data_IF_939055976555
#
_entry.id   IF_939055976555
#
_cell.length_a   1.000
_cell.length_b   1.000
_cell.length_c   1.000
_cell.angle_alpha   90.00
_cell.angle_beta   90.00
_cell.angle_gamma   90.00
#
_symmetry.space_group_name_H-M   'P 1'
#
loop_
_entity.id
_entity.type
_entity.pdbx_description
1 polymer ?
#
# COMPACT_ATOMS: atom_id res chain seq x y z
N UNK A 1 -6.12 -42.90 31.84
CA UNK A 1 -5.23 -41.78 32.80
C UNK A 1 -5.06 -40.52 32.62
N UNK A 2 -5.53 -39.94 33.56
CA UNK A 2 -5.30 -38.40 33.32
C UNK A 2 -3.89 -38.64 32.48
N UNK A 3 -3.54 -37.41 31.45
CA UNK A 3 -2.33 -36.96 31.05
C UNK A 3 -1.49 -36.58 32.14
N UNK A 4 -1.68 -36.08 33.07
CA UNK A 4 -1.00 -35.24 34.20
C UNK A 4 0.18 -36.41 35.14
N UNK A 5 -0.50 -37.37 35.36
CA UNK A 5 0.07 -38.60 35.66
C UNK A 5 0.81 -39.29 35.22
N UNK A 6 0.76 -39.41 33.66
CA UNK A 6 2.03 -39.83 33.11
C UNK A 6 3.18 -39.29 32.56
N UNK A 7 4.04 -40.79 32.44
CA UNK A 7 5.56 -40.82 32.55
C UNK A 7 5.65 -39.80 31.04
N UNK A 8 4.98 -39.74 30.42
CA UNK A 8 4.83 -38.81 28.96
C UNK A 8 5.28 -37.09 29.42
N UNK A 9 3.86 -36.79 30.62
CA UNK A 9 3.86 -35.75 30.55
C UNK A 9 5.01 -35.06 31.35
N UNK A 10 5.66 -36.46 31.93
CA UNK A 10 6.60 -35.77 33.54
C UNK A 10 8.09 -35.87 32.22
N UNK A 11 8.54 -36.21 31.07
CA UNK A 11 9.06 -36.24 30.15
C UNK A 11 9.19 -35.14 28.74
N UNK A 12 8.19 -34.67 28.69
CA UNK A 12 7.89 -33.19 28.16
C UNK A 12 7.87 -32.09 28.75
N UNK A 13 7.65 -32.32 29.86
CA UNK A 13 8.61 -30.96 30.37
C UNK A 13 9.98 -30.57 30.99
N UNK A 14 10.80 -32.03 30.39
CA UNK A 14 12.30 -32.22 30.79
C UNK A 14 12.48 -32.06 29.40
N UNK A 15 11.93 -32.22 28.24
CA UNK A 15 12.45 -32.42 27.13
C UNK A 15 11.95 -30.83 25.97
N UNK A 16 10.84 -30.65 26.54
CA UNK A 16 10.03 -29.59 25.78
C UNK A 16 9.37 -29.84 24.54
N UNK A 17 9.32 -31.42 24.47
CA UNK A 17 8.78 -32.05 23.23
C UNK A 17 7.32 -32.75 23.94
N UNK A 18 6.23 -32.93 23.34
CA UNK A 18 5.42 -33.58 23.70
C UNK A 18 4.40 -34.08 22.25
N UNK A 19 4.67 -35.47 21.95
CA UNK A 19 3.97 -36.39 21.54
C UNK A 19 2.76 -37.30 21.86
N UNK A 20 2.17 -36.51 21.36
CA UNK A 20 0.58 -36.89 21.36
C UNK A 20 -0.05 -37.29 20.26
N UNK A 21 0.80 -38.16 18.76
CA UNK A 21 0.18 -38.59 17.75
C UNK A 21 -0.45 -39.77 17.60
N UNK A 22 -1.65 -40.19 17.27
CA UNK A 22 -1.98 -41.84 16.96
C UNK A 22 -2.31 -42.45 17.84
N UNK A 23 -3.38 -41.86 18.96
CA UNK A 23 -3.51 -41.93 20.19
C UNK A 23 -5.23 -41.77 20.17
N UNK A 24 -5.74 -42.02 19.09
CA UNK A 24 -7.48 -41.69 19.10
C UNK A 24 -7.64 -40.67 19.74
N UNK A 25 -7.18 -39.46 20.08
CA UNK A 25 -7.55 -38.60 20.71
C UNK A 25 -8.87 -37.77 19.87
N UNK A 26 -10.17 -37.57 21.05
CA UNK A 26 -11.36 -36.81 20.53
C UNK A 26 -10.85 -35.40 20.28
N UNK A 27 -9.82 -34.83 21.56
CA UNK A 27 -9.83 -33.77 21.80
C UNK A 27 -8.37 -33.69 22.16
N UNK A 28 -7.83 -32.51 22.49
CA UNK A 28 -6.81 -31.98 22.97
C UNK A 28 -7.12 -31.88 24.38
N UNK A 29 -6.38 -32.73 24.94
CA UNK A 29 -6.32 -32.93 26.94
C UNK A 29 -5.77 -31.85 27.35
N UNK A 30 -6.68 -31.16 28.19
CA UNK A 30 -6.77 -29.86 29.34
C UNK A 30 -5.50 -29.68 29.88
N UNK A 31 -4.75 -30.83 29.99
CA UNK A 31 -3.41 -30.53 30.77
C UNK A 31 -2.36 -30.18 30.00
N UNK A 32 -2.24 -29.97 28.57
CA UNK A 32 -1.43 -29.87 27.76
C UNK A 32 -1.17 -28.47 27.90
N UNK A 33 -2.19 -27.75 28.36
CA UNK A 33 -2.08 -25.73 28.08
C UNK A 33 -1.20 -26.00 29.49
N UNK A 34 -1.38 -26.61 30.37
CA UNK A 34 -0.38 -26.05 31.31
C UNK A 34 1.04 -26.55 31.62
N UNK A 35 1.58 -27.01 30.21
CA UNK A 35 2.63 -27.20 29.44
C UNK A 35 3.39 -25.82 28.92
N UNK A 36 3.65 -24.44 29.56
CA UNK A 36 3.60 -23.51 28.93
C UNK A 36 5.77 -23.17 28.66
N UNK A 37 6.41 -24.28 28.63
CA UNK A 37 8.04 -24.70 28.40
C UNK A 37 8.24 -25.45 26.89
N UNK A 38 7.12 -26.26 26.45
CA UNK A 38 6.89 -27.15 25.47
C UNK A 38 7.13 -26.48 24.11
N UNK A 39 8.08 -26.37 23.26
CA UNK A 39 8.30 -25.73 21.80
C UNK A 39 7.85 -26.77 21.03
N UNK A 40 7.40 -27.99 20.97
CA UNK A 40 7.28 -28.68 20.39
C UNK A 40 6.07 -29.89 20.92
N UNK A 41 5.19 -29.72 20.72
CA UNK A 41 3.66 -30.42 20.41
C UNK A 41 3.27 -30.98 18.96
N UNK A 42 3.20 -32.23 19.15
CA UNK A 42 2.87 -33.08 17.74
C UNK A 42 1.50 -33.98 18.22
N UNK A 43 0.25 -33.83 17.34
CA UNK A 43 -1.34 -34.14 17.69
C UNK A 43 -2.03 -34.76 16.40
N UNK A 44 -0.35 -35.38 15.45
CA UNK A 44 -1.18 -35.72 14.26
C UNK A 44 -1.73 -36.84 14.55
N UNK A 45 -2.78 -37.22 13.41
CA UNK A 45 -3.30 -38.80 13.23
C UNK A 45 -3.93 -38.62 14.76
N UNK A 46 -5.28 -38.06 15.24
CA UNK A 46 -5.74 -38.60 15.64
C UNK A 46 -7.21 -37.90 15.26
N UNK A 47 -8.40 -37.89 16.49
CA UNK A 47 -9.69 -37.47 15.89
C UNK A 47 -10.13 -35.81 16.54
N UNK A 48 -9.09 -35.15 16.59
CA UNK A 48 -9.43 -33.80 17.09
C UNK A 48 -10.20 -32.94 16.37
N UNK A 49 -11.38 -32.63 16.39
CA UNK A 49 -11.93 -31.28 15.44
C UNK A 49 -11.71 -30.04 15.36
N UNK A 50 -11.24 -29.61 17.04
CA UNK A 50 -11.04 -27.96 17.33
C UNK A 50 -9.89 -28.02 18.13
N UNK A 51 -9.14 -27.23 18.02
CA UNK A 51 -8.12 -26.93 19.04
C UNK A 51 -8.65 -25.56 19.83
N UNK A 52 -8.61 -25.88 21.49
CA UNK A 52 -9.38 -24.76 22.12
C UNK A 52 -8.49 -23.52 22.80
N UNK A 53 -9.41 -22.35 22.75
CA UNK A 53 -8.73 -20.95 23.24
C UNK A 53 -7.35 -21.34 23.64
N UNK A 54 -7.37 -22.17 24.89
CA UNK A 54 -6.73 -22.14 25.83
C UNK A 54 -4.84 -22.51 25.18
N UNK A 55 -4.86 -23.04 23.57
CA UNK A 55 -3.46 -22.64 23.16
C UNK A 55 -3.27 -21.33 23.24
N UNK A 56 -3.47 -20.28 23.53
CA UNK A 56 -2.64 -19.17 23.96
C UNK A 56 -1.92 -18.96 24.88
N UNK A 57 -2.11 -20.10 25.74
CA UNK A 57 -1.23 -20.12 26.92
C UNK A 57 0.56 -20.60 26.21
N UNK A 58 0.52 -21.45 25.51
CA UNK A 58 1.55 -22.61 25.23
C UNK A 58 2.53 -20.94 24.33
N UNK A 59 2.92 -20.08 25.01
CA UNK A 59 3.77 -19.01 24.66
C UNK A 59 5.22 -19.48 24.24
N UNK A 60 6.02 -20.31 24.29
CA UNK A 60 6.84 -21.08 23.96
C UNK A 60 7.04 -21.99 22.47
N UNK A 61 5.61 -22.49 22.17
CA UNK A 61 5.34 -22.99 21.32
C UNK A 61 6.11 -22.30 19.80
N UNK A 62 6.76 -23.50 19.11
CA UNK A 62 8.06 -23.58 17.98
C UNK A 62 7.13 -24.34 17.00
N UNK A 63 6.71 -25.37 17.24
CA UNK A 63 6.33 -26.31 16.00
C UNK A 63 5.16 -26.88 16.91
N UNK A 64 4.05 -26.68 15.43
CA UNK A 64 2.62 -27.72 16.15
C UNK A 64 1.99 -28.20 15.12
N UNK A 65 1.85 -29.42 14.89
CA UNK A 65 1.66 -30.48 14.24
C UNK A 65 0.09 -31.19 14.49
N UNK A 66 -0.67 -31.05 13.74
CA UNK A 66 -1.83 -31.23 13.63
C UNK A 66 -2.38 -32.24 12.27
N UNK A 67 -1.76 -32.16 11.38
CA UNK A 67 -2.02 -33.03 10.29
C UNK A 67 -2.74 -34.51 10.45
N UNK A 68 -3.68 -34.70 9.84
CA UNK A 68 -4.31 -36.18 9.98
C UNK A 68 -5.54 -35.81 10.91
N UNK A 69 -5.87 -34.56 11.19
CA UNK A 69 -7.28 -34.79 11.88
C UNK A 69 -8.24 -34.26 11.58
N UNK A 70 -9.45 -34.54 11.77
CA UNK A 70 -10.64 -33.37 11.19
C UNK A 70 -10.73 -31.86 11.74
N UNK A 71 -10.15 -31.46 11.90
CA UNK A 71 -9.77 -30.01 12.43
C UNK A 71 -10.70 -29.44 11.55
N UNK A 72 -11.58 -28.55 11.94
CA UNK A 72 -12.49 -27.75 11.08
C UNK A 72 -12.49 -26.42 10.93
N UNK A 73 -10.94 -25.46 12.10
CA UNK A 73 -11.01 -24.50 12.10
C UNK A 73 -9.67 -24.35 13.20
N UNK A 74 -9.03 -23.00 12.66
CA UNK A 74 -7.72 -23.01 13.96
C UNK A 74 -8.31 -21.70 14.44
N UNK A 75 -8.23 -21.51 15.69
CA UNK A 75 -8.41 -20.15 17.00
C UNK A 75 -7.63 -18.66 16.38
N UNK A 76 -8.64 -18.00 17.13
CA UNK A 76 -7.62 -16.72 16.81
C UNK A 76 -6.73 -16.70 18.15
N UNK A 77 -6.95 -17.36 19.01
CA UNK A 77 -5.89 -17.22 19.76
C UNK A 77 -4.12 -17.70 20.16
N UNK A 78 -4.12 -18.60 18.63
CA UNK A 78 -2.86 -19.16 18.06
C UNK A 78 -2.05 -17.80 18.02
N UNK A 79 -2.42 -16.89 17.81
CA UNK A 79 -1.59 -15.58 17.53
C UNK A 79 -0.77 -14.91 18.71
N UNK A 80 -1.11 -15.66 20.20
CA UNK A 80 -0.70 -15.53 20.75
C UNK A 80 1.27 -16.26 21.32
N UNK A 81 0.94 -17.49 20.28
CA UNK A 81 2.14 -18.39 20.14
C UNK A 81 3.00 -17.71 19.01
N UNK A 82 3.66 -16.64 19.75
CA UNK A 82 4.45 -15.83 19.20
C UNK A 82 6.15 -16.20 18.63
N UNK A 83 6.47 -17.34 19.02
CA UNK A 83 7.38 -18.13 18.85
C UNK A 83 7.30 -19.16 18.09
N UNK A 84 6.05 -19.15 17.31
CA UNK A 84 5.68 -20.60 16.61
C UNK A 84 5.91 -20.37 15.08
N UNK A 85 6.90 -21.49 14.42
CA UNK A 85 8.03 -21.72 13.36
C UNK A 85 7.19 -22.02 12.03
N UNK A 86 6.33 -23.53 12.61
CA UNK A 86 5.67 -24.24 12.14
C UNK A 86 4.29 -24.46 12.57
N UNK A 87 3.66 -24.72 11.79
CA UNK A 87 1.87 -25.23 12.03
C UNK A 87 1.92 -25.84 10.73
N UNK A 88 1.83 -27.49 10.91
CA UNK A 88 1.40 -28.27 9.65
C UNK A 88 -0.64 -28.64 10.37
N UNK A 89 -1.32 -28.26 9.52
CA UNK A 89 -2.40 -28.89 9.87
C UNK A 89 -3.23 -29.26 7.79
N UNK A 90 -1.79 -30.20 7.54
CA UNK A 90 -2.48 -31.11 6.58
C UNK A 90 -3.52 -32.03 6.52
N UNK A 91 -4.12 -32.28 5.79
CA UNK A 91 -4.98 -33.75 5.63
C UNK A 91 -6.09 -33.27 6.71
N UNK A 92 -6.55 -32.12 6.88
CA UNK A 92 -7.87 -31.41 7.59
C UNK A 92 -8.91 -30.51 7.01
N UNK A 93 -10.02 -30.27 7.55
CA UNK A 93 -11.53 -29.68 7.28
C UNK A 93 -11.09 -28.34 7.88
N UNK A 94 -10.02 -27.93 7.24
CA UNK A 94 -9.74 -26.32 7.01
C UNK A 94 -9.79 -25.36 6.17
N UNK A 95 -11.41 -25.02 6.02
CA UNK A 95 -11.69 -24.22 4.98
C UNK A 95 -11.50 -22.61 5.54
N UNK A 96 -11.66 -22.18 6.35
CA UNK A 96 -10.88 -20.47 6.61
C UNK A 96 -9.14 -20.59 7.85
N UNK A 97 -8.77 -19.30 7.36
CA UNK A 97 -7.66 -19.44 8.27
C UNK A 97 -7.97 -18.00 9.14
N UNK A 98 -7.88 -17.70 10.19
CA UNK A 98 -7.92 -16.54 10.72
C UNK A 98 -6.73 -15.41 10.48
N UNK A 99 -7.27 -14.20 10.48
CA UNK A 99 -6.45 -13.22 9.76
C UNK A 99 -5.17 -12.95 10.63
N UNK A 100 -5.33 -12.80 12.25
CA UNK A 100 -4.48 -13.14 13.22
C UNK A 100 -3.29 -13.36 13.25
N UNK A 101 -3.40 -14.85 12.02
CA UNK A 101 -1.82 -15.95 12.28
C UNK A 101 -0.99 -14.54 11.19
N UNK A 102 -1.40 -14.03 10.40
CA UNK A 102 -0.57 -12.74 9.66
C UNK A 102 0.20 -11.70 10.68
N UNK A 103 0.42 -12.11 11.90
CA UNK A 103 1.06 -11.34 13.65
C UNK A 103 2.10 -12.13 13.54
N UNK A 104 1.89 -13.27 13.52
CA UNK A 104 3.41 -14.40 14.09
C UNK A 104 4.58 -14.35 13.12
N UNK A 105 5.33 -13.67 13.32
CA UNK A 105 6.54 -12.94 12.67
C UNK A 105 7.60 -13.89 12.13
N UNK A 106 7.35 -14.98 13.19
CA UNK A 106 8.75 -16.14 13.16
C UNK A 106 7.81 -17.29 12.82
N UNK A 107 7.14 -17.18 12.04
CA UNK A 107 6.01 -18.35 11.04
C UNK A 107 6.38 -18.57 10.11
N UNK A 108 7.06 -19.30 9.79
CA UNK A 108 7.72 -19.94 8.31
C UNK A 108 6.98 -20.95 7.26
N UNK A 109 6.50 -21.79 7.98
CA UNK A 109 5.77 -23.43 7.60
C UNK A 109 4.15 -23.24 7.96
N UNK A 110 3.26 -23.07 7.42
CA UNK A 110 2.21 -23.25 7.12
C UNK A 110 1.83 -24.06 6.21
N UNK A 111 1.33 -25.39 6.59
CA UNK A 111 1.10 -26.39 5.35
C UNK A 111 -0.03 -26.95 5.75
N UNK A 112 -0.96 -26.41 4.30
CA UNK A 112 -2.43 -26.14 4.26
C UNK A 112 -2.72 -27.97 3.09
N UNK A 113 -2.00 -28.41 2.69
CA UNK A 113 -2.20 -29.28 1.73
C UNK A 113 -3.20 -30.41 1.96
N UNK A 114 -4.01 -30.51 1.11
CA UNK A 114 -5.19 -31.69 1.10
C UNK A 114 -6.07 -31.22 2.36
N UNK A 115 -6.23 -30.12 2.70
CA UNK A 115 -7.27 -29.10 3.29
C UNK A 115 -8.34 -28.20 2.11
N UNK A 116 -9.60 -28.30 2.84
CA UNK A 116 -10.86 -27.88 2.17
C UNK A 116 -10.52 -26.56 1.55
N UNK A 117 -9.93 -25.91 1.68
CA UNK A 117 -9.97 -24.44 1.27
C UNK A 117 -10.70 -23.58 0.67
N UNK A 118 -11.95 -22.51 1.60
CA UNK A 118 -12.04 -21.51 0.91
C UNK A 118 -11.22 -20.87 -0.52
N UNK A 119 -12.07 -20.51 -1.75
CA UNK A 119 -11.74 -20.06 -3.25
C UNK A 119 -10.61 -18.46 -2.60
N UNK A 120 -10.63 -18.07 -1.71
CA UNK A 120 -10.24 -16.82 -1.20
C UNK A 120 -8.73 -17.46 -0.87
N UNK A 121 -9.04 -18.65 -0.27
CA UNK A 121 -7.58 -19.11 0.11
C UNK A 121 -6.48 -20.07 -0.55
N UNK A 122 -7.20 -20.76 -1.76
CA UNK A 122 -6.58 -21.61 -2.29
C UNK A 122 -5.24 -21.25 -3.10
N UNK A 123 -5.51 -19.93 -3.57
CA UNK A 123 -4.27 -19.71 -4.37
C UNK A 123 -3.15 -19.49 -3.46
N UNK A 124 -2.78 -19.39 -2.21
CA UNK A 124 -1.58 -19.38 -1.21
C UNK A 124 -1.46 -20.87 -0.63
N UNK A 125 -1.60 -22.00 -1.16
CA UNK A 125 -1.59 -23.21 -0.78
C UNK A 125 -0.44 -23.82 -1.28
N UNK A 126 0.35 -23.76 -0.40
CA UNK A 126 1.64 -24.70 -0.12
C UNK A 126 2.81 -23.46 -0.59
N UNK A 127 2.48 -21.84 -0.21
CA UNK A 127 3.23 -21.10 -0.35
C UNK A 127 2.57 -19.93 1.05
N UNK A 128 3.82 -20.09 2.26
CA UNK A 128 3.32 -19.92 3.62
C UNK A 128 3.68 -18.08 3.72
N UNK A 129 4.86 -17.31 2.91
CA UNK A 129 4.95 -16.35 2.74
C UNK A 129 3.71 -15.49 2.28
N UNK A 130 2.92 -15.59 1.24
CA UNK A 130 2.03 -14.85 0.34
C UNK A 130 0.89 -14.89 1.59
N UNK A 131 0.60 -16.27 1.70
CA UNK A 131 -0.32 -16.09 2.95
C UNK A 131 0.13 -15.51 3.91
N UNK A 132 0.59 -15.48 4.65
CA UNK A 132 0.94 -14.58 5.52
C UNK A 132 0.86 -13.15 5.79
N UNK A 133 1.24 -13.08 4.32
CA UNK A 133 1.25 -11.22 3.85
C UNK A 133 0.11 -10.73 3.69
N UNK A 134 -1.00 -11.41 3.16
CA UNK A 134 -2.28 -11.66 3.18
C UNK A 134 -3.02 -11.27 4.12
N UNK A 135 -3.14 -12.42 4.94
CA UNK A 135 -3.46 -12.22 6.43
C UNK A 135 -3.19 -11.04 7.08
N UNK A 136 -2.17 -10.48 7.07
CA UNK A 136 -1.66 -9.66 7.87
C UNK A 136 -2.35 -8.16 7.34
N UNK A 137 -1.90 -7.97 6.05
CA UNK A 137 -2.75 -7.07 5.55
C UNK A 137 -4.53 -6.81 5.91
N UNK A 138 -5.19 -8.44 5.99
CA UNK A 138 -6.59 -8.67 6.01
C UNK A 138 -6.88 -7.96 7.59
N UNK A 139 -5.48 -8.38 8.57
CA UNK A 139 -6.01 -8.06 9.99
C UNK A 139 -5.71 -6.63 10.16
N UNK A 140 -4.74 -6.12 9.48
CA UNK A 140 -4.43 -4.64 9.29
C UNK A 140 -5.77 -4.03 9.11
N UNK A 141 -6.04 -4.32 7.86
CA UNK A 141 -7.21 -3.14 7.22
C UNK A 141 -8.82 -3.74 8.48
N UNK A 142 -8.95 -4.88 8.57
CA UNK A 142 -9.70 -4.82 9.81
C UNK A 142 -10.07 -4.24 10.91
N UNK A 143 -8.46 -4.19 11.73
CA UNK A 143 -8.46 -3.13 12.61
C UNK A 143 -8.82 -1.69 12.24
N UNK A 144 -8.85 -1.46 11.52
CA UNK A 144 -8.68 0.09 10.41
C UNK A 144 -10.25 0.49 10.98
N UNK A 145 -11.38 -0.77 10.15
CA UNK A 145 -12.21 -1.14 9.80
C UNK A 145 -12.99 -0.79 11.25
N UNK A 146 -12.59 -1.57 12.18
CA UNK A 146 -13.51 -1.66 13.45
C UNK A 146 -12.92 -0.05 14.45
N UNK A 147 -11.88 0.21 14.05
CA UNK A 147 -11.15 1.72 14.96
C UNK A 147 -11.90 2.41 14.24
N UNK A 148 -12.44 3.10 12.54
CA UNK A 148 -13.04 3.67 12.43
C UNK A 148 -14.66 3.93 12.55
N UNK A 149 -15.19 2.31 13.00
CA UNK A 149 -16.36 2.71 13.30
C UNK A 149 -16.66 3.17 14.70
N UNK A 150 -15.85 2.17 15.67
CA UNK A 150 -15.83 2.85 16.57
C UNK A 150 -16.41 4.40 17.23
N UNK A 151 -14.78 5.07 16.44
CA UNK A 151 -14.61 6.54 16.10
C UNK A 151 -15.61 7.51 16.09
N UNK A 152 -16.28 6.69 14.95
CA UNK A 152 -17.85 6.99 14.02
C UNK A 152 -18.82 7.01 15.14
N UNK A 153 -18.94 5.91 15.63
CA UNK A 153 -19.82 5.69 16.85
C UNK A 153 -19.83 6.97 18.20
N UNK A 154 -18.87 6.79 18.22
CA UNK A 154 -18.36 7.76 19.34
C UNK A 154 -18.24 9.05 19.39
N UNK A 155 -18.36 9.61 18.08
CA UNK A 155 -17.96 10.96 17.95
C UNK A 155 -19.45 11.48 16.59
N UNK A 156 -19.17 11.29 15.80
CA UNK A 156 -20.04 11.66 14.27
C UNK A 156 -21.70 11.45 14.38
N UNK A 157 -21.61 10.19 14.84
CA UNK A 157 -23.07 9.55 14.94
C UNK A 157 -23.31 8.88 16.19
N UNK A 158 -23.11 9.64 17.46
CA UNK A 158 -23.26 9.48 18.93
C UNK A 158 -24.74 9.61 19.19
N UNK A 159 -25.58 9.96 18.25
CA UNK A 159 -26.86 10.48 19.17
C UNK A 159 -27.47 9.06 18.14
N UNK A 160 -26.57 8.62 16.95
CA UNK A 160 -27.74 7.55 16.40
C UNK A 160 -26.77 5.94 16.77
N UNK A 161 -25.94 6.42 16.65
CA UNK A 161 -25.00 5.06 16.97
C UNK A 161 -25.96 3.82 18.54
N UNK A 162 -26.77 4.26 19.01
CA UNK A 162 -27.32 3.40 20.16
C UNK A 162 -28.46 3.14 19.47
N UNK A 163 -28.85 3.40 18.33
CA UNK A 163 -30.41 2.86 17.27
C UNK A 163 -29.34 1.80 16.25
N UNK A 164 -30.73 0.80 16.19
CA UNK A 164 -30.43 -0.72 15.61
C UNK A 164 -30.01 -0.21 13.84
N UNK A 165 -31.14 0.75 13.71
CA UNK A 165 -30.85 1.05 12.01
C UNK A 165 -29.29 1.69 11.72
N UNK A 166 -28.79 2.63 13.11
CA UNK A 166 -27.52 3.14 12.91
C UNK A 166 -26.72 2.77 13.17
N UNK A 167 -26.08 1.59 13.78
CA UNK A 167 -25.23 0.68 13.59
C UNK A 167 -24.85 -0.32 12.34
N UNK A 168 -26.26 -0.66 12.18
CA UNK A 168 -26.24 -0.98 10.75
C UNK A 168 -25.57 -0.18 9.45
N UNK A 169 -26.26 0.94 9.17
CA UNK A 169 -26.00 2.32 8.52
C UNK A 169 -24.05 2.23 8.34
N UNK A 170 -24.03 2.70 9.61
CA UNK A 170 -22.33 2.99 10.15
C UNK A 170 -21.44 1.79 9.37
N UNK A 171 -21.85 0.56 10.49
CA UNK A 171 -21.22 -0.80 9.03
C UNK A 171 -20.65 -0.66 8.24
N UNK A 172 -22.30 -0.67 7.18
CA UNK A 172 -22.55 -0.48 5.97
C UNK A 172 -21.40 0.59 5.80
N UNK A 173 -22.01 1.77 6.12
CA UNK A 173 -20.78 3.09 5.35
C UNK A 173 -19.56 2.58 5.69
N UNK A 174 -18.54 1.61 6.55
CA UNK A 174 -17.29 1.82 6.75
C UNK A 174 -17.07 0.82 5.84
N UNK A 175 -17.43 -0.71 6.04
CA UNK A 175 -17.28 -1.85 5.05
C UNK A 175 -17.12 -1.16 3.26
N UNK A 176 -18.38 -0.49 3.12
CA UNK A 176 -18.46 0.20 1.56
C UNK A 176 -16.86 1.81 1.74
N UNK A 177 -16.50 1.95 2.30
CA UNK A 177 -15.28 2.94 2.33
C UNK A 177 -14.29 2.21 2.27
N UNK A 178 -14.09 1.36 3.46
CA UNK A 178 -12.89 0.18 2.83
C UNK A 178 -12.32 -0.87 1.66
N UNK A 179 -14.11 -0.75 0.90
CA UNK A 179 -13.76 -1.61 -0.47
C UNK A 179 -13.33 -0.61 -1.77
N UNK A 180 -13.35 0.82 -1.48
CA UNK A 180 -13.21 1.53 -1.95
C UNK A 180 -11.95 2.36 -2.12
N UNK A 181 -11.08 1.92 -0.84
CA UNK A 181 -10.20 2.27 -1.03
C UNK A 181 -8.73 1.07 -0.56
N UNK A 182 -8.33 0.58 -1.14
CA UNK A 182 -7.64 -0.25 -1.37
C UNK A 182 -6.17 -0.56 -0.85
N UNK A 183 -5.45 1.13 -1.12
CA UNK A 183 -4.17 1.61 -0.27
C UNK A 183 -4.58 1.38 1.59
N UNK A 184 -3.27 0.79 1.46
CA UNK A 184 -3.27 1.39 2.81
C UNK A 184 -3.07 2.44 3.78
N UNK A 185 -2.27 3.20 3.19
CA UNK A 185 -1.93 4.77 3.24
C UNK A 185 -3.58 5.32 3.09
N UNK A 186 -4.11 5.11 2.41
CA UNK A 186 -5.17 6.42 2.03
C UNK A 186 -6.19 5.89 2.94
N UNK A 187 -6.29 4.32 3.20
CA UNK A 187 -7.44 3.98 4.09
C UNK A 187 -7.31 4.31 5.21
N UNK A 188 -5.86 4.84 6.02
CA UNK A 188 -5.79 5.06 7.14
C UNK A 188 -5.78 6.42 7.26
N UNK A 189 -5.79 7.31 6.61
CA UNK A 189 -5.87 8.53 6.20
C UNK A 189 -7.11 9.33 6.31
N UNK A 190 -7.74 8.52 5.00
CA UNK A 190 -9.38 8.67 5.38
C UNK A 190 -9.82 7.97 7.18
N UNK A 191 -9.38 7.18 7.38
CA UNK A 191 -10.34 7.07 8.91
C UNK A 191 -9.79 7.60 9.98
N UNK A 192 -8.59 8.62 9.73
CA UNK A 192 -8.46 9.75 10.69
C UNK A 192 -9.23 10.58 10.24
N UNK A 193 -9.55 11.03 9.09
CA UNK A 193 -10.63 12.04 8.68
C UNK A 193 -12.01 11.85 8.81
N UNK A 194 -11.69 10.79 9.44
CA UNK A 194 -13.58 10.50 8.92
C UNK A 194 -15.00 11.33 9.51
N UNK A 195 -14.82 11.81 10.82
CA UNK A 195 -15.15 12.99 10.85
C UNK A 195 -15.42 14.17 9.83
N UNK A 196 -14.60 14.26 9.31
CA UNK A 196 -14.84 15.16 7.86
C UNK A 196 -15.71 14.49 6.56
N UNK A 197 -15.40 13.73 6.56
CA UNK A 197 -15.38 13.10 5.12
C UNK A 197 -16.97 12.29 4.96
N UNK A 198 -17.24 11.76 6.29
CA UNK A 198 -18.70 10.76 6.58
C UNK A 198 -19.75 11.70 6.46
N UNK A 199 -21.14 11.27 6.00
CA UNK A 199 -22.20 11.83 5.65
C UNK A 199 -22.67 12.22 6.97
N UNK A 200 -23.17 13.23 7.50
CA UNK A 200 -23.85 13.82 8.14
C UNK A 200 -25.18 13.69 8.42
N UNK A 201 -25.89 13.20 7.13
CA UNK A 201 -27.16 12.77 7.15
C UNK A 201 -27.61 11.95 8.18
N UNK A 202 -26.97 11.11 8.59
CA UNK A 202 -26.77 10.03 9.82
C UNK A 202 -26.88 9.88 10.81
N UNK A 203 -26.27 10.94 11.23
CA UNK A 203 -25.89 12.00 12.88
C UNK A 203 -27.23 12.14 13.20
N UNK A 204 -28.38 12.34 12.37
CA UNK A 204 -29.81 12.66 13.34
C UNK A 204 -30.56 11.73 13.38
N UNK A 205 -31.34 11.14 14.54
CA UNK A 205 -31.86 10.38 14.50
C UNK A 205 -33.38 10.55 13.69
N UNK A 206 -33.57 11.59 13.78
CA UNK A 206 -35.19 12.09 12.91
C UNK A 206 -34.39 11.87 11.22
N UNK A 207 -33.72 12.52 10.67
CA UNK A 207 -33.05 12.18 9.32
C UNK A 207 -33.15 10.59 9.18
N UNK A 208 -32.57 9.72 10.26
CA UNK A 208 -32.29 8.52 10.00
C UNK A 208 -33.32 7.51 9.86
N UNK A 209 -34.55 7.99 11.03
CA UNK A 209 -35.72 7.27 10.63
C UNK A 209 -36.94 7.54 9.49
N UNK A 210 -36.22 8.61 8.84
CA UNK A 210 -36.90 9.14 7.25
C UNK A 210 -36.42 8.21 6.45
N UNK A 211 -35.17 7.55 6.42
CA UNK A 211 -34.40 6.80 5.92
C UNK A 211 -34.84 5.28 5.63
N UNK A 212 -34.47 4.59 6.94
CA UNK A 212 -35.13 3.60 7.61
C UNK A 212 -35.93 3.18 8.19
N UNK A 213 -37.50 3.73 7.66
CA UNK A 213 -38.40 3.61 7.82
C UNK A 213 -39.40 2.32 8.11
N UNK A 214 -39.99 2.22 8.98
CA UNK A 214 -40.65 0.95 9.81
C UNK A 214 -42.25 0.54 9.10
N UNK A 215 -42.49 -0.98 8.60
CA UNK A 215 -43.62 -1.05 8.73
C UNK A 215 -44.12 -1.27 10.19
N UNK A 216 -45.34 -0.92 10.36
CA UNK A 216 -45.80 -1.58 11.59
C UNK A 216 -45.83 -3.39 11.97
N UNK A 217 -46.06 -4.13 10.73
CA UNK A 217 -46.30 -5.13 10.10
C UNK A 217 -44.91 -6.20 10.47
N UNK A 218 -43.91 -5.30 10.02
CA UNK A 218 -42.19 -6.21 10.28
C UNK A 218 -42.36 -6.37 11.41
N UNK A 219 -41.35 -7.68 11.38
CA UNK A 219 -41.19 -8.07 12.68
C UNK A 219 -39.64 -8.07 13.36
N UNK A 220 -39.03 -7.82 14.07
CA UNK A 220 -37.60 -7.22 14.20
C UNK A 220 -36.42 -7.74 13.36
N UNK A 221 -36.39 -8.96 12.89
CA UNK A 221 -35.90 -9.86 12.09
C UNK A 221 -35.74 -9.28 10.37
N UNK A 222 -37.09 -9.20 10.24
CA UNK A 222 -37.10 -8.64 9.08
C UNK A 222 -37.03 -6.96 8.41
N UNK A 223 -37.07 -6.38 9.90
CA UNK A 223 -36.94 -4.82 9.60
C UNK A 223 -35.33 -5.12 9.39
N UNK A 224 -34.29 -5.81 10.19
CA UNK A 224 -32.84 -6.12 10.17
C UNK A 224 -32.53 -6.39 8.80
N UNK A 225 -33.02 -6.86 8.38
CA UNK A 225 -32.84 -7.57 6.88
C UNK A 225 -33.03 -6.58 5.99
N UNK A 226 -34.41 -5.57 5.71
CA UNK A 226 -34.11 -4.58 5.05
C UNK A 226 -33.76 -3.75 5.63
N UNK A 227 -33.54 -2.95 6.54
CA UNK A 227 -32.54 -2.09 6.69
C UNK A 227 -30.65 -2.67 6.04
N UNK A 228 -30.98 -3.80 6.18
CA UNK A 228 -29.25 -4.15 5.75
C UNK A 228 -29.29 -3.82 4.23
N UNK A 229 -30.01 -4.47 3.97
CA UNK A 229 -29.70 -4.76 2.17
C UNK A 229 -30.07 -2.89 1.93
N UNK A 230 -30.90 -1.84 2.91
CA UNK A 230 -31.03 -0.68 1.89
C UNK A 230 -29.15 -0.20 2.23
N UNK A 231 -28.94 -0.36 3.77
CA UNK A 231 -27.47 0.40 4.41
C UNK A 231 -26.82 0.21 3.20
N UNK A 232 -26.46 -1.28 2.66
CA UNK A 232 -25.60 -1.98 1.48
C UNK A 232 -25.46 -0.60 0.56
N UNK A 233 -27.02 -0.75 -0.26
CA UNK A 233 -27.34 0.52 -1.14
C UNK A 233 -26.36 1.86 -1.28
N UNK A 234 -27.32 1.93 -0.17
CA UNK A 234 -26.74 3.18 -0.06
C UNK A 234 -25.44 3.94 0.85
N UNK A 235 -24.75 3.01 1.56
CA UNK A 235 -23.42 3.34 1.43
C UNK A 235 -22.90 3.07 0.15
N UNK A 236 -22.96 2.22 -0.63
CA UNK A 236 -22.23 1.78 -2.07
C UNK A 236 -22.29 3.37 -2.58
N UNK A 237 -23.35 4.11 -2.42
CA UNK A 237 -22.89 5.59 -3.14
C UNK A 237 -22.64 6.39 -2.23
N UNK A 238 -22.55 6.33 -1.21
CA UNK A 238 -21.55 7.10 -0.68
C UNK A 238 -20.25 7.10 -0.17
N UNK A 239 -19.42 6.21 -0.16
CA UNK A 239 -18.09 5.80 -0.29
C UNK A 239 -17.92 6.37 -2.13
N UNK A 240 -18.49 5.89 -2.99
CA UNK A 240 -18.06 6.63 -4.12
C UNK A 240 -17.85 8.35 -4.49
N UNK A 241 -18.99 8.62 -3.21
CA UNK A 241 -18.87 10.35 -3.22
C UNK A 241 -17.48 10.68 -2.22
N UNK A 242 -17.74 9.71 -1.08
CA UNK A 242 -16.51 10.04 -0.07
C UNK A 242 -15.17 9.87 -0.37
N UNK A 243 -14.79 8.72 -1.94
CA UNK A 243 -13.49 8.77 -2.28
C UNK A 243 -13.51 9.67 -3.47
N UNK A 244 -14.78 10.28 -3.87
CA UNK A 244 -13.94 12.15 -4.22
C UNK A 244 -13.74 13.23 -3.84
N UNK A 245 -14.77 12.85 -2.74
CA UNK A 245 -14.48 14.47 -1.98
C UNK A 245 -12.39 13.92 -1.06
N UNK A 246 -12.64 12.97 -1.05
CA UNK A 246 -11.15 12.47 -0.62
C UNK A 246 -10.20 12.88 -1.36
N UNK A 247 -10.26 12.64 -2.90
CA UNK A 247 -9.59 12.75 -3.76
C UNK A 247 -9.33 14.63 -3.86
N UNK A 248 -10.07 14.76 -3.86
CA UNK A 248 -10.04 16.74 -3.96
C UNK A 248 -9.73 17.18 -2.44
N UNK A 249 -9.82 16.74 -1.47
CA UNK A 249 -9.26 17.25 -0.54
C UNK A 249 -7.68 16.76 -0.08
N UNK A 250 -7.43 15.89 -0.64
CA UNK A 250 -5.63 15.98 -0.66
C UNK A 250 -5.32 16.46 -1.83
N UNK A 251 -5.83 17.13 -3.03
CA UNK A 251 -5.18 17.72 -4.11
C UNK A 251 -5.11 19.18 -3.33
N UNK A 252 -6.01 19.36 -2.87
CA UNK A 252 -6.34 20.77 -2.32
C UNK A 252 -5.39 20.91 -0.91
N UNK A 253 -4.87 20.01 -0.08
CA UNK A 253 -3.74 20.06 0.72
C UNK A 253 -2.79 19.86 0.34
N UNK A 254 -2.26 19.06 -0.97
CA UNK A 254 -0.85 19.25 -1.35
C UNK A 254 -0.70 20.87 -2.58
N UNK A 255 -2.00 21.07 -2.88
CA UNK A 255 -1.83 22.53 -3.41
C UNK A 255 -1.41 23.68 -2.43
N UNK A 256 -2.23 23.26 -1.63
CA UNK A 256 -1.32 24.44 0.09
C UNK A 256 -0.02 23.88 0.08
N UNK A 257 0.42 22.65 0.32
CA UNK A 257 2.01 22.80 0.67
C UNK A 257 2.48 22.96 -0.32
N UNK A 258 2.89 23.17 -1.65
CA UNK A 258 2.65 23.59 -2.97
C UNK A 258 3.19 25.15 -2.98
N UNK A 259 2.14 25.85 -2.74
CA UNK A 259 1.91 27.16 -2.28
C UNK A 259 3.09 27.71 -1.20
N UNK A 260 3.00 27.01 -0.31
CA UNK A 260 4.07 27.30 0.85
C UNK A 260 5.67 27.23 0.19
N UNK A 261 5.90 25.87 -0.34
CA UNK A 261 6.98 25.94 -1.32
C UNK A 261 7.43 26.77 -2.32
N UNK A 262 6.55 27.12 -2.74
CA UNK A 262 6.67 27.88 -4.11
C UNK A 262 6.76 29.09 -3.27
N UNK A 263 6.22 29.76 -2.10
CA UNK A 263 6.74 30.89 -1.87
C UNK A 263 7.68 31.29 -1.35
N UNK A 264 8.39 30.25 -0.45
CA UNK A 264 9.74 30.02 0.15
C UNK A 264 10.55 30.25 -1.30
N UNK A 265 10.64 29.46 -2.57
CA UNK A 265 11.12 29.72 -3.49
C UNK A 265 11.57 31.52 -4.11
N UNK A 266 9.96 31.75 -4.48
CA UNK A 266 10.15 33.25 -4.46
C UNK A 266 11.24 33.77 -4.20
N UNK A 267 10.48 33.84 -2.65
CA UNK A 267 11.76 35.02 -1.33
C UNK A 267 13.05 34.39 -1.74
N UNK A 268 13.36 33.19 -1.85
CA UNK A 268 14.73 32.86 -2.01
C UNK A 268 15.38 33.60 -3.23
N UNK A 269 14.67 34.07 -4.14
CA UNK A 269 14.94 34.54 -5.89
C UNK A 269 14.92 35.90 -5.17
N UNK A 270 13.85 36.60 -4.49
CA UNK A 270 13.78 38.30 -4.64
C UNK A 270 14.38 38.51 -3.46
N UNK A 271 14.86 38.15 -2.34
CA UNK A 271 14.87 38.29 -1.19
C UNK A 271 15.09 39.57 -0.35
N UNK A 272 16.11 40.33 -1.38
CA UNK A 272 16.08 41.72 -0.62
C UNK A 272 14.98 42.79 -1.05
N UNK A 273 14.24 42.87 -1.90
CA UNK A 273 13.58 43.95 -3.24
C UNK A 273 11.84 44.19 -2.63
N UNK A 274 11.12 43.36 -2.39
CA UNK A 274 9.54 43.12 -2.12
C UNK A 274 8.54 43.01 -1.34
N UNK A 275 7.80 43.46 -1.06
CA UNK A 275 6.43 43.25 0.14
C UNK A 275 5.95 42.02 -0.03
N UNK A 276 5.94 41.06 1.27
CA UNK A 276 4.93 39.60 0.89
C UNK A 276 3.59 39.66 0.09
N UNK A 277 2.95 40.98 0.03
CA UNK A 277 1.68 41.14 -0.34
C UNK A 277 1.79 40.97 -2.01
N UNK A 278 2.98 41.58 -2.66
CA UNK A 278 2.96 41.19 -3.87
C UNK A 278 3.58 39.81 -4.26
N UNK A 279 4.50 39.05 -3.57
CA UNK A 279 4.20 37.58 -3.57
C UNK A 279 2.73 36.73 -3.76
N UNK A 280 2.04 37.42 -2.53
CA UNK A 280 0.66 36.46 -2.46
C UNK A 280 -0.16 36.98 -3.89
N UNK A 281 -0.06 38.18 -4.08
CA UNK A 281 -0.50 38.67 -5.62
C UNK A 281 -0.16 37.67 -6.66
N UNK A 282 1.27 37.62 -7.01
CA UNK A 282 2.17 36.29 -8.11
C UNK A 282 1.28 34.94 -8.04
N UNK A 283 1.52 34.46 -6.64
CA UNK A 283 1.05 33.08 -6.34
C UNK A 283 -0.44 32.97 -6.71
N UNK A 284 -1.13 34.08 -6.39
CA UNK A 284 -2.76 33.64 -6.83
C UNK A 284 -2.80 33.80 -8.16
N UNK A 285 -2.06 35.05 -9.05
CA UNK A 285 -1.87 34.61 -10.81
C UNK A 285 -1.35 33.61 -11.14
N UNK A 286 -0.46 33.11 -10.78
CA UNK A 286 0.30 31.60 -11.29
C UNK A 286 -0.83 30.52 -10.87
N UNK A 287 -1.33 30.32 -9.88
CA UNK A 287 -2.35 29.52 -9.35
C UNK A 287 -3.69 29.29 -10.42
N UNK A 288 -3.89 30.83 -10.91
CA UNK A 288 -5.04 30.60 -11.27
C UNK A 288 -5.29 30.01 -13.02
N UNK A 289 -3.78 30.04 -13.33
CA UNK A 289 -3.64 29.54 -14.82
C UNK A 289 -4.00 27.85 -14.53
N UNK A 290 -3.09 27.12 -13.48
CA UNK A 290 -3.19 25.72 -13.18
C UNK A 290 -4.35 25.14 -12.60
N UNK A 291 -5.75 25.47 -13.08
CA UNK A 291 -7.10 25.41 -12.72
C UNK A 291 -7.42 24.16 -13.36
N UNK A 292 -7.91 23.16 -13.28
CA UNK A 292 -8.53 22.20 -14.87
C UNK A 292 -8.69 22.21 -15.50
N UNK A 293 -10.20 23.34 -15.16
CA UNK A 293 -11.00 24.10 -16.54
C UNK A 293 -9.92 24.32 -18.02
N UNK A 294 -8.63 25.09 -17.52
CA UNK A 294 -7.98 25.69 -18.15
C UNK A 294 -6.77 24.38 -18.90
N UNK A 295 -6.98 23.62 -19.00
CA UNK A 295 -6.21 22.10 -19.40
C UNK A 295 -7.80 21.16 -20.06
N UNK A 296 -9.23 21.17 -20.21
CA UNK A 296 -9.89 20.49 -20.66
C UNK A 296 -9.79 21.08 -21.98
N UNK A 297 -9.78 22.56 -22.50
CA UNK A 297 -9.93 22.90 -23.71
C UNK A 297 -8.55 22.89 -24.72
N UNK A 298 -8.03 22.72 -24.28
CA UNK A 298 -6.27 21.84 -25.33
C UNK A 298 -6.40 20.41 -25.26
N UNK A 299 -7.43 19.49 -25.17
CA UNK A 299 -7.24 17.87 -25.55
C UNK A 299 -6.41 17.25 -25.13
N UNK A 300 -5.64 17.94 -24.14
CA UNK A 300 -5.16 16.77 -22.70
C UNK A 300 -6.03 15.99 -21.84
N UNK A 301 -6.12 14.99 -22.00
CA UNK A 301 -6.75 13.71 -21.28
C UNK A 301 -6.04 13.99 -19.67
N UNK A 302 -5.13 14.00 -19.38
CA UNK A 302 -4.45 13.97 -18.35
C UNK A 302 -4.44 15.23 -17.43
N UNK A 303 -4.62 15.27 -16.09
CA UNK A 303 -4.65 16.50 -15.61
C UNK A 303 -3.19 16.08 -14.52
N UNK A 304 -2.05 17.08 -15.65
CA UNK A 304 -0.95 17.20 -13.94
C UNK A 304 -0.76 18.68 -13.66
N UNK A 305 -1.33 19.08 -13.40
CA UNK A 305 -1.77 20.30 -12.79
C UNK A 305 -0.33 20.50 -11.49
N UNK A 306 -0.37 19.40 -10.77
CA UNK A 306 0.40 19.28 -9.50
C UNK A 306 1.54 18.98 -9.80
N UNK A 307 1.93 18.20 -10.70
CA UNK A 307 3.43 18.26 -11.20
C UNK A 307 3.81 19.20 -11.95
N UNK A 308 2.99 19.72 -12.71
CA UNK A 308 3.72 21.13 -13.45
C UNK A 308 4.06 22.36 -12.04
N UNK A 309 3.12 22.48 -11.34
CA UNK A 309 3.65 23.61 -10.16
C UNK A 309 4.95 22.61 -9.45
N UNK A 310 5.05 21.51 -9.23
CA UNK A 310 6.14 21.02 -8.69
C UNK A 310 7.76 21.02 -9.82
N UNK A 311 7.16 20.87 -11.42
CA UNK A 311 8.59 21.48 -11.35
C UNK A 311 8.82 23.11 -11.81
N UNK A 312 7.73 23.90 -11.48
CA UNK A 312 8.17 25.09 -11.53
C UNK A 312 9.05 25.45 -10.18
N UNK A 313 8.88 24.50 -9.23
CA UNK A 313 9.27 24.61 -7.98
C UNK A 313 10.50 24.19 -7.72
N UNK A 314 10.63 23.34 -8.98
CA UNK A 314 12.41 22.48 -8.75
C UNK A 314 13.27 23.46 -9.76
N UNK A 315 12.09 23.83 -11.07
CA UNK A 315 13.26 25.23 -11.65
C UNK A 315 13.02 26.30 -11.59
N UNK A 316 12.66 27.02 -10.40
CA UNK A 316 12.28 28.06 -9.97
C UNK A 316 13.35 29.09 -10.81
N UNK A 317 14.63 29.20 -10.36
CA UNK A 317 15.51 30.05 -10.80
C UNK A 317 15.95 29.93 -12.38
N UNK A 318 15.19 28.86 -13.30
CA UNK A 318 15.06 28.83 -14.95
C UNK A 318 13.86 29.68 -15.00
N UNK A 319 12.66 29.72 -14.44
CA UNK A 319 11.89 29.65 -14.86
C UNK A 319 10.96 31.41 -14.75
N UNK A 320 11.67 31.81 -13.08
CA UNK A 320 11.42 33.10 -12.88
C UNK A 320 11.97 33.95 -13.51
N UNK A 321 11.29 34.83 -14.06
CA UNK A 321 12.15 36.59 -14.61
C UNK A 321 13.22 36.88 -13.58
N UNK A 322 14.31 37.32 -14.52
CA UNK A 322 15.13 38.79 -13.11
C UNK A 322 14.05 39.81 -12.85
N UNK A 323 13.31 40.43 -13.78
CA UNK A 323 12.68 41.56 -13.16
C UNK A 323 10.95 41.03 -12.45
N UNK A 324 11.10 41.20 -11.09
CA UNK A 324 10.04 40.79 -10.65
C UNK A 324 8.70 41.50 -10.95
N UNK A 325 8.66 42.42 -11.38
CA UNK A 325 7.53 43.46 -11.98
C UNK A 325 6.64 43.12 -13.13
N UNK A 326 7.68 41.77 -13.84
CA UNK A 326 6.67 41.37 -15.15
C UNK A 326 6.20 40.24 -14.34
N UNK A 327 6.34 39.30 -13.12
CA UNK A 327 5.80 37.93 -13.01
C UNK A 327 4.28 38.44 -12.48
N UNK A 328 3.87 37.02 -13.62
CA UNK A 328 2.40 36.89 -14.12
C UNK A 328 2.21 35.68 -14.25
N UNK A 329 1.13 35.03 -13.88
CA UNK A 329 0.79 33.64 -13.98
C UNK A 329 0.79 32.91 -15.68
N UNK A 330 0.11 33.65 -16.35
CA UNK A 330 0.46 33.25 -17.93
C UNK A 330 2.34 33.39 -18.10
N UNK A 331 2.60 34.45 -17.83
CA UNK A 331 4.73 34.63 -17.97
C UNK A 331 5.09 32.84 -17.54
N UNK A 332 4.76 33.15 -16.44
CA UNK A 332 5.26 31.54 -15.85
C UNK A 332 5.00 30.09 -16.47
N UNK A 333 3.28 29.98 -16.83
CA UNK A 333 3.30 29.10 -17.56
C UNK A 333 4.05 29.19 -18.71
N UNK A 334 3.94 29.77 -19.63
CA UNK A 334 5.07 30.12 -21.55
C UNK A 334 6.32 29.80 -20.74
N UNK A 335 6.91 30.00 -19.94
CA UNK A 335 8.50 30.02 -19.31
C UNK A 335 8.41 28.21 -19.17
N UNK A 336 7.54 27.67 -18.01
CA UNK A 336 7.41 26.30 -17.90
C UNK A 336 7.65 25.21 -18.89
N UNK A 337 6.34 26.12 -19.97
CA UNK A 337 6.41 24.97 -21.24
C UNK A 337 7.59 25.05 -22.19
N UNK A 338 7.84 25.99 -22.05
CA UNK A 338 9.13 26.07 -23.20
C UNK A 338 10.47 25.44 -22.28
N UNK A 339 10.66 25.57 -21.21
CA UNK A 339 11.61 24.83 -20.50
C UNK A 339 11.19 23.25 -20.32
N UNK A 340 10.34 22.65 -20.14
CA UNK A 340 9.69 21.53 -20.22
C UNK A 340 9.75 20.95 -21.94
N UNK A 341 9.36 21.77 -22.77
CA UNK A 341 9.86 21.21 -24.29
C UNK A 341 11.23 21.14 -24.61
N UNK A 342 11.91 22.12 -24.15
CA UNK A 342 13.65 21.98 -24.15
C UNK A 342 14.36 20.84 -23.56
N UNK A 343 13.77 20.55 -22.08
CA UNK A 343 14.40 19.67 -21.59
C UNK A 343 13.86 17.73 -21.99
N UNK A 344 12.84 18.30 -22.82
CA UNK A 344 12.59 16.93 -23.71
C UNK A 344 13.48 17.08 -24.98
N UNK A 345 13.40 18.03 -25.37
CA UNK A 345 14.33 17.73 -26.53
C UNK A 345 15.70 17.41 -26.51
N UNK A 346 16.08 17.97 -25.84
CA UNK A 346 17.64 17.79 -24.90
C UNK A 346 17.69 16.28 -24.25
N UNK A 347 16.47 15.59 -23.79
CA UNK A 347 16.85 14.26 -23.35
C UNK A 347 17.10 13.39 -24.65
N UNK A 348 15.70 13.66 -25.47
CA UNK A 348 15.63 12.71 -27.00
C UNK A 348 17.49 13.21 -27.96
N UNK A 349 17.67 14.39 -27.73
CA UNK A 349 19.38 14.70 -28.11
C UNK A 349 20.40 13.36 -27.78
N UNK A 350 19.97 13.56 -26.29
CA UNK A 350 20.83 12.93 -25.38
C UNK A 350 20.78 10.89 -25.76
N UNK A 351 19.65 10.66 -26.17
CA UNK A 351 19.07 9.51 -26.15
C UNK A 351 20.03 9.12 -28.12
N UNK A 352 19.61 9.98 -28.74
CA UNK A 352 20.23 9.93 -29.98
C UNK A 352 21.77 9.98 -30.41
N UNK A 353 22.35 10.53 -29.29
CA UNK A 353 23.91 10.45 -29.18
C UNK A 353 24.09 9.18 -28.76
N UNK A 354 23.43 8.55 -27.29
CA UNK A 354 23.94 7.13 -27.06
C UNK A 354 23.57 6.18 -28.44
N UNK A 355 22.55 6.71 -28.99
CA UNK A 355 21.96 5.49 -30.38
C UNK A 355 23.15 5.28 -31.37
N UNK A 356 23.82 6.71 -31.76
CA UNK A 356 24.83 6.96 -32.37
C UNK A 356 26.27 6.64 -31.84
N UNK A 357 26.54 6.13 -30.90
CA UNK A 357 27.68 5.79 -30.61
C UNK A 357 27.45 4.37 -30.48
N UNK A 358 26.41 3.40 -30.44
CA UNK A 358 26.31 2.31 -30.09
C UNK A 358 26.10 1.56 -31.60
N UNK A 359 25.44 2.23 -32.62
CA UNK A 359 25.74 2.06 -33.79
C UNK A 359 27.44 2.00 -34.44
N UNK A 360 27.95 2.60 -34.17
CA UNK A 360 29.05 2.35 -34.44
C UNK A 360 29.64 1.59 -33.91
N UNK A 361 29.64 0.76 -32.62
CA UNK A 361 30.08 -0.51 -31.49
C UNK A 361 29.50 -1.55 -32.35
N UNK A 362 27.94 -1.63 -32.75
CA UNK A 362 26.92 -2.67 -33.34
C UNK A 362 26.85 -2.62 -34.51
N UNK A 363 27.98 -2.63 -35.68
CA UNK A 363 27.31 -2.49 -37.14
C UNK A 363 26.48 -3.03 -38.01
N UNK A 364 26.98 -4.53 -37.22
CA UNK A 364 26.08 -5.81 -37.73
C UNK A 364 24.96 -6.00 -37.56
N UNK A 365 24.27 -5.28 -36.66
CA UNK A 365 23.10 -5.45 -36.14
C UNK A 365 21.76 -4.36 -36.69
N UNK A 366 20.55 -4.71 -36.57
CA UNK A 366 19.51 -3.71 -37.59
C UNK A 366 19.63 -2.49 -36.38
N UNK A 367 19.09 -1.52 -37.35
CA UNK A 367 19.37 -0.32 -36.57
C UNK A 367 17.94 0.02 -35.66
N UNK A 368 16.72 -0.25 -35.67
CA UNK A 368 15.79 -0.72 -34.52
C UNK A 368 16.44 -1.25 -33.78
N UNK A 369 16.98 -2.07 -33.63
CA UNK A 369 17.15 -3.23 -31.95
C UNK A 369 18.34 -2.38 -31.37
N UNK A 370 19.91 -1.73 -31.70
CA UNK A 370 20.52 -0.81 -31.15
C UNK A 370 19.26 0.08 -31.13
N UNK A 371 18.55 1.20 -31.63
CA UNK A 371 17.76 2.00 -31.04
C UNK A 371 16.83 1.82 -30.09
N UNK A 372 16.76 0.57 -29.55
CA UNK A 372 15.90 -0.04 -28.33
C UNK A 372 16.72 -0.52 -27.92
N UNK A 373 17.89 -1.02 -27.31
CA UNK A 373 18.56 -0.81 -26.44
C UNK A 373 19.06 0.63 -25.80
N UNK A 374 19.64 1.56 -26.82
CA UNK A 374 19.75 3.04 -26.45
C UNK A 374 18.50 3.65 -25.24
N UNK A 375 17.22 3.38 -26.06
CA UNK A 375 16.35 3.67 -25.06
C UNK A 375 15.95 2.95 -23.76
N UNK A 376 15.94 1.61 -23.87
CA UNK A 376 16.19 0.80 -22.40
C UNK A 376 17.26 1.12 -21.30
N UNK A 377 18.29 1.71 -21.98
CA UNK A 377 19.06 2.44 -21.12
C UNK A 377 19.04 3.53 -20.59
N UNK A 378 18.82 4.55 -21.51
CA UNK A 378 18.17 6.06 -20.99
C UNK A 378 17.09 5.85 -19.95
N UNK A 379 16.05 4.92 -20.23
CA UNK A 379 14.91 4.76 -19.83
C UNK A 379 15.00 4.52 -17.83
N UNK A 380 16.27 3.39 -17.71
CA UNK A 380 16.62 3.40 -16.62
C UNK A 380 17.30 4.90 -15.58
N UNK A 381 17.68 5.43 -16.09
CA UNK A 381 18.13 6.85 -15.82
C UNK A 381 16.92 7.93 -15.45
N UNK A 382 15.89 7.81 -15.94
CA UNK A 382 14.50 8.67 -16.08
C UNK A 382 14.56 8.97 -14.21
N UNK A 383 14.28 9.95 -13.64
CA UNK A 383 13.47 10.16 -12.25
C UNK A 383 12.58 10.64 -12.32
N UNK A 384 12.36 12.01 -13.10
CA UNK A 384 10.95 12.53 -13.04
C UNK A 384 10.37 12.59 -14.36
N UNK A 385 9.28 12.61 -14.86
CA UNK A 385 8.36 13.69 -16.02
C UNK A 385 9.52 13.99 -17.00
N UNK A 386 10.38 14.88 -16.37
CA UNK A 386 11.15 15.79 -17.21
C UNK A 386 12.58 15.66 -17.05
N UNK A 387 13.70 15.97 -17.60
CA UNK A 387 14.69 15.82 -17.02
C UNK A 387 15.40 15.89 -16.35
N UNK A 388 16.59 15.89 -15.58
CA UNK A 388 17.28 16.85 -14.17
C UNK A 388 18.49 17.13 -15.10
N UNK A 389 19.06 17.76 -14.82
CA UNK A 389 20.27 18.36 -15.22
C UNK A 389 21.55 17.24 -15.36
N UNK A 390 21.49 16.86 -13.91
CA UNK A 390 22.36 15.58 -13.66
C UNK A 390 22.04 14.45 -14.66
N UNK A 391 20.44 14.36 -14.88
CA UNK A 391 20.00 12.96 -15.62
C UNK A 391 20.73 13.29 -17.20
N UNK A 392 20.67 14.74 -17.67
CA UNK A 392 21.45 14.95 -18.84
C UNK A 392 23.03 14.83 -19.21
N UNK A 393 23.48 14.87 -18.01
CA UNK A 393 24.85 14.66 -17.94
C UNK A 393 25.01 13.49 -18.04
N UNK A 394 24.32 12.64 -16.76
CA UNK A 394 24.72 10.94 -16.98
C UNK A 394 24.37 10.60 -18.21
N UNK A 395 23.27 11.13 -19.33
CA UNK A 395 23.20 10.28 -20.76
C UNK A 395 24.64 10.45 -21.23
N UNK A 396 24.85 11.92 -21.29
CA UNK A 396 26.00 12.71 -22.27
C UNK A 396 27.12 11.93 -22.16
N UNK A 397 27.57 11.61 -20.54
CA UNK A 397 28.72 10.53 -20.55
C UNK A 397 28.13 9.42 -20.61
N UNK A 398 27.47 8.54 -21.09
CA UNK A 398 27.04 7.16 -21.46
C UNK A 398 27.08 7.26 -23.17
N UNK A 399 26.89 8.38 -23.87
CA UNK A 399 27.16 8.25 -25.19
C UNK A 399 28.52 8.35 -25.18
N UNK A 400 29.13 9.26 -24.63
CA UNK A 400 30.63 9.42 -24.75
C UNK A 400 31.37 8.00 -24.28
N UNK A 401 31.59 7.64 -23.26
CA UNK A 401 31.82 6.71 -22.78
C UNK A 401 31.39 5.08 -23.54
N UNK A 402 30.40 5.39 -24.57
CA UNK A 402 29.79 3.98 -25.06
C UNK A 402 30.67 2.66 -25.26
N UNK A 403 32.44 3.14 -25.42
CA UNK A 403 32.84 1.76 -25.94
C UNK A 403 33.65 1.30 -24.59
N UNK A 404 33.41 1.86 -23.22
CA UNK A 404 34.00 1.42 -21.74
C UNK A 404 32.47 0.44 -21.27
N UNK A 405 31.23 1.17 -21.63
CA UNK A 405 30.56 0.80 -21.03
C UNK A 405 29.59 -0.44 -21.56
N UNK A 406 29.42 -0.46 -22.63
CA UNK A 406 29.17 -1.83 -23.78
C UNK A 406 29.61 -2.66 -24.17
N UNK A 407 29.07 -3.98 -23.78
CA UNK A 407 30.32 -5.26 -23.84
C UNK A 407 29.94 -5.06 -25.82
N UNK A 408 31.27 -5.93 -26.00
CA UNK A 408 31.55 -5.87 -27.81
C UNK A 408 30.43 -6.72 -28.09
N UNK A 409 29.98 -7.82 -27.95
CA UNK A 409 28.92 -8.76 -28.08
C UNK A 409 27.20 -7.98 -27.69
N UNK A 410 26.32 -7.69 -28.50
CA UNK A 410 24.83 -6.99 -28.64
C UNK A 410 24.15 -8.52 -27.20
N UNK A 411 24.53 -9.49 -27.84
CA UNK A 411 23.48 -10.47 -27.03
C UNK A 411 23.90 -10.47 -25.61
N UNK A 412 24.90 -9.46 -25.23
CA UNK A 412 25.46 -9.46 -23.79
C UNK A 412 25.27 -8.26 -22.76
N UNK A 413 24.45 -7.24 -23.99
CA UNK A 413 24.49 -5.67 -23.67
C UNK A 413 23.22 -5.90 -22.77
N UNK A 414 23.21 -5.88 -21.75
CA UNK A 414 21.96 -5.83 -20.97
C UNK A 414 21.90 -4.18 -20.29
N UNK A 415 20.76 -3.71 -20.22
CA UNK A 415 20.48 -2.19 -19.99
C UNK A 415 20.89 -1.96 -18.50
N UNK A 416 20.12 -3.23 -17.25
CA UNK A 416 20.48 -3.19 -16.06
C UNK A 416 22.06 -3.11 -15.34
N UNK A 417 22.91 -4.14 -15.98
CA UNK A 417 24.97 -4.25 -16.21
C UNK A 417 25.01 -3.03 -16.68
N UNK A 418 24.35 -2.25 -17.56
CA UNK A 418 25.27 -1.23 -17.86
C UNK A 418 25.23 0.13 -17.26
N UNK A 419 23.73 0.41 -16.64
CA UNK A 419 23.71 1.51 -15.36
C UNK A 419 24.51 0.62 -14.56
N UNK A 420 24.88 0.08 -13.89
CA UNK A 420 25.49 -0.59 -12.59
C UNK A 420 26.95 -0.36 -13.13
N UNK A 421 27.57 -0.69 -14.04
CA UNK A 421 29.24 -0.49 -14.63
C UNK A 421 28.95 1.03 -14.30
N UNK A 422 28.09 1.58 -15.12
CA UNK A 422 28.51 3.37 -15.24
C UNK A 422 28.09 4.03 -13.62
N UNK A 423 27.20 3.85 -12.71
CA UNK A 423 27.28 4.10 -11.42
C UNK A 423 28.83 3.60 -10.87
N UNK A 424 29.18 2.37 -10.82
CA UNK A 424 30.70 2.12 -10.13
C UNK A 424 31.78 2.92 -10.67
N UNK A 425 31.71 3.30 -12.39
CA UNK A 425 32.88 4.54 -13.12
C UNK A 425 32.81 5.90 -12.28
N UNK A 426 31.26 6.33 -11.79
CA UNK A 426 31.24 7.46 -11.76
C UNK A 426 31.63 7.38 -9.82
N UNK A 427 31.46 6.80 -9.63
CA UNK A 427 32.05 6.17 -7.89
C UNK A 427 33.41 6.05 -7.84
N UNK A 428 34.17 5.45 -8.83
CA UNK A 428 35.46 5.81 -8.99
C UNK A 428 36.65 7.01 -9.17
N UNK A 429 35.58 7.75 -9.71
CA UNK A 429 35.90 8.60 -10.45
C UNK A 429 36.05 9.95 -8.99
N UNK A 430 34.88 10.07 -8.53
CA UNK A 430 34.67 10.80 -7.49
C UNK A 430 35.75 10.27 -6.25
N UNK A 431 35.90 8.88 -6.15
CA UNK A 431 37.55 8.72 -5.11
C UNK A 431 38.45 8.88 -5.46
N UNK A 432 38.90 9.65 -6.98
CA UNK A 432 40.09 10.10 -7.30
C UNK A 432 40.47 11.25 -7.24
N UNK A 433 38.71 12.15 -7.12
CA UNK A 433 38.98 13.71 -7.18
C UNK A 433 39.17 14.15 -5.69
N UNK A 434 38.55 13.12 -5.13
CA UNK A 434 38.68 13.59 -3.68
C UNK A 434 39.93 13.80 -2.63
N UNK A 435 41.18 12.87 -3.67
CA UNK A 435 42.46 12.87 -2.94
C UNK A 435 43.06 13.93 -3.46
#
# INVERSE_FOLDING_TARGET
MALSSSPLYEQAKRSRILHLNDRGLDSIPSPVFNLDMITRLDLSYNNITEIPPEIQYMTNLENLWLNGNPLKSVPTELQHCRKLKVLDIRDTMVETMPREIGRLKNLFLVDLRGTPLSEELDPFRGNTEELLTYLDVKDKRTNIAIEMENNLLAAKYLETGDMVEGGIVVKALVKAVCAVFPDMGELRNCARNADRLFPKRYSSPVELRKIFHTNPSDGPAVRRQKWGALAEKVAAKEAAKLKKDYVTLTRENEMVKLSADMELKISAIYYDNHDPTEIEGWLKSIYAEFKPENYLEEGRKDCPDLEDIHFIIQFATRIFPSDPSTITGKLIRSSMLSLQKKLTDDRIKCVRGINSSLSGIYADREPPQVARLAQDVAKLFERDRFATDKELEDLKKISADANLLFPAEFDAAEPKEIKKLFKQREAAAKAAVGR
#
